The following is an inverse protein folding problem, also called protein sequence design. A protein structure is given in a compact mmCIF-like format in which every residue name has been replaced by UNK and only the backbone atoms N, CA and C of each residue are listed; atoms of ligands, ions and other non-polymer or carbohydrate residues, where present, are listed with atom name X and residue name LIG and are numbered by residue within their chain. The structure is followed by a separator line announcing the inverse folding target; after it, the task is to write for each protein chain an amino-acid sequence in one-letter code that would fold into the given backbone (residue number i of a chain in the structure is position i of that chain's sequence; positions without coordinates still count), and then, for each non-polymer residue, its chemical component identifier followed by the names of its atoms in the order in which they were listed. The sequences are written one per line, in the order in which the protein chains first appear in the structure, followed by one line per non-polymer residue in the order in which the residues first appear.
data_IF_901481525901
#
_entry.id   IF_901481525901
#
_cell.length_a   1.000
_cell.length_b   1.000
_cell.length_c   1.000
_cell.angle_alpha   90.00
_cell.angle_beta   90.00
_cell.angle_gamma   90.00
#
_symmetry.space_group_name_H-M   'P 1'
#
loop_
_entity.id
_entity.type
_entity.pdbx_description
1 polymer ?
#
# COMPACT_ATOMS: atom_id res chain seq x y z
N UNK A 1 8.58 20.42 -7.68
CA UNK A 1 7.38 19.56 -8.32
C UNK A 1 7.87 18.13 -7.69
N UNK A 2 6.53 17.08 -7.11
CA UNK A 2 7.54 15.81 -6.66
C UNK A 2 6.94 15.08 -7.88
N UNK A 3 8.26 13.77 -7.58
CA UNK A 3 7.79 12.82 -8.56
C UNK A 3 7.28 11.95 -7.56
N UNK A 4 6.33 10.90 -8.55
CA UNK A 4 5.91 9.62 -8.09
C UNK A 4 6.19 8.47 -7.94
N UNK A 5 6.30 7.43 -7.63
CA UNK A 5 6.81 6.28 -7.77
C UNK A 5 6.28 4.92 -7.13
N UNK A 6 6.23 4.11 -7.92
CA UNK A 6 5.98 2.46 -6.79
C UNK A 6 7.43 2.39 -5.98
N UNK A 7 6.87 1.91 -5.06
CA UNK A 7 8.42 1.51 -4.38
C UNK A 7 8.12 0.39 -3.31
N UNK A 8 9.14 -0.50 -3.26
CA UNK A 8 8.96 -1.63 -1.82
C UNK A 8 10.12 -0.52 -0.67
N UNK A 9 9.10 -0.35 0.73
CA UNK A 9 9.93 0.23 1.73
C UNK A 9 10.03 -1.03 2.77
N UNK A 10 11.03 -1.54 3.27
CA UNK A 10 11.14 -2.07 4.56
C UNK A 10 11.52 -0.93 5.42
N UNK A 11 10.77 -1.18 6.83
CA UNK A 11 10.80 -0.90 7.76
C UNK A 11 11.65 -1.35 9.06
N UNK A 12 11.73 0.11 10.00
CA UNK A 12 12.58 -0.88 11.12
C UNK A 12 11.75 -1.92 11.87
N UNK A 13 10.37 -1.81 11.54
CA UNK A 13 10.25 -2.93 12.34
C UNK A 13 10.22 -4.40 12.08
N UNK A 14 10.38 -4.56 10.64
CA UNK A 14 10.70 -5.13 9.87
C UNK A 14 9.03 -5.73 8.94
N UNK A 15 8.45 -4.59 8.48
CA UNK A 15 7.23 -4.66 7.77
C UNK A 15 8.01 -4.35 6.42
N UNK A 16 7.49 -5.10 5.01
CA UNK A 16 7.59 -4.93 3.69
C UNK A 16 6.39 -3.91 3.42
N UNK A 17 6.40 -2.72 3.02
CA UNK A 17 5.04 -2.21 2.02
C UNK A 17 5.29 -1.60 0.43
N UNK A 18 4.29 -1.92 -0.14
CA UNK A 18 4.54 -2.08 -1.43
C UNK A 18 3.38 -0.48 -1.65
N UNK A 19 3.80 0.80 -2.34
CA UNK A 19 3.19 2.03 -1.96
C UNK A 19 3.85 2.53 -3.65
N UNK A 20 2.68 3.60 -3.50
CA UNK A 20 2.78 4.56 -4.64
C UNK A 20 3.64 5.74 -3.40
N UNK A 21 4.89 6.66 -4.00
CA UNK A 21 5.62 7.10 -3.53
C UNK A 21 5.79 8.42 -3.69
N UNK A 22 5.62 9.59 -2.72
CA UNK A 22 5.93 10.67 -3.41
C UNK A 22 7.14 11.15 -1.75
N UNK A 23 8.24 12.44 -2.19
CA UNK A 23 8.95 12.78 -1.50
C UNK A 23 8.85 14.26 -1.11
N UNK A 24 8.55 14.85 -0.05
CA UNK A 24 8.58 15.99 0.39
C UNK A 24 9.68 16.84 1.03
N UNK A 25 10.29 17.79 0.38
CA UNK A 25 11.68 18.09 1.09
C UNK A 25 11.12 19.41 1.70
N UNK A 26 10.08 19.80 1.81
CA UNK A 26 9.77 21.02 2.40
C UNK A 26 10.96 21.27 3.75
N UNK A 27 10.84 22.81 4.23
CA UNK A 27 11.79 22.78 5.00
C UNK A 27 13.12 22.27 5.50
N UNK A 28 13.92 21.62 4.04
CA UNK A 28 15.19 20.96 4.55
C UNK A 28 15.01 19.49 5.26
N UNK A 29 14.07 19.50 5.82
CA UNK A 29 13.57 17.85 6.04
C UNK A 29 12.56 16.70 5.52
N UNK A 30 13.43 16.15 4.66
CA UNK A 30 12.35 14.97 3.74
C UNK A 30 11.23 14.68 4.07
N UNK A 31 10.31 13.61 4.11
CA UNK A 31 9.10 13.44 4.10
C UNK A 31 8.79 12.44 3.16
N UNK A 32 8.10 10.98 4.10
CA UNK A 32 8.09 10.26 2.67
C UNK A 32 6.70 9.92 2.59
N UNK A 33 5.83 10.12 1.44
CA UNK A 33 4.38 10.05 1.46
C UNK A 33 4.00 8.79 0.78
N UNK A 34 3.41 7.28 1.69
CA UNK A 34 3.10 6.67 1.11
C UNK A 34 1.08 6.65 0.72
N UNK A 35 1.16 6.83 -0.94
CA UNK A 35 -0.02 6.76 -1.10
C UNK A 35 -0.78 4.93 -1.12
N UNK A 36 -1.76 5.22 -0.48
CA UNK A 36 -2.43 3.54 -0.25
C UNK A 36 -1.36 2.44 -0.15
N UNK A 37 -0.97 2.38 0.77
CA UNK A 37 -0.10 1.44 0.81
C UNK A 37 -0.45 -0.18 1.38
N UNK A 38 0.40 -1.13 0.75
CA UNK A 38 0.08 -2.54 0.68
C UNK A 38 0.98 -3.29 1.47
N UNK A 39 0.63 -4.26 2.20
CA UNK A 39 1.52 -5.45 2.68
C UNK A 39 1.19 -6.60 1.48
N UNK A 40 1.83 -7.51 1.12
CA UNK A 40 1.63 -8.36 0.22
C UNK A 40 2.22 -9.47 1.28
N UNK A 41 1.32 -10.88 1.01
CA UNK A 41 2.39 -11.77 2.03
C UNK A 41 2.14 -13.22 0.85
N UNK A 42 3.35 -13.92 0.82
CA UNK A 42 2.81 -15.22 0.07
C UNK A 42 2.56 -16.19 0.58
N UNK A 43 1.89 -17.27 0.28
CA UNK A 43 1.11 -18.31 1.35
C UNK A 43 1.18 -19.69 0.71
N UNK A 44 1.34 -20.78 1.12
CA UNK A 44 1.67 -21.75 0.43
C UNK A 44 0.91 -22.82 0.64
N UNK A 45 -0.12 -23.27 -0.23
CA UNK A 45 -1.17 -23.79 0.06
C UNK A 45 -1.75 -25.27 -0.23
N UNK A 46 -2.17 -25.82 0.00
CA UNK A 46 -2.10 -27.58 -0.97
C UNK A 46 -2.27 -27.70 -2.73
N UNK A 47 -2.95 -26.25 -3.11
CA UNK A 47 -3.55 -26.19 -4.45
C UNK A 47 -2.15 -24.98 -5.07
N UNK A 48 -1.17 -24.85 -4.34
CA UNK A 48 -0.07 -23.94 -4.94
C UNK A 48 -0.07 -22.50 -4.29
N UNK A 49 0.75 -21.20 -4.82
CA UNK A 49 0.88 -20.63 -3.95
C UNK A 49 0.17 -19.65 -4.21
N UNK A 50 -0.27 -18.64 -2.92
CA UNK A 50 -1.29 -17.69 -3.10
C UNK A 50 -0.83 -16.23 -2.55
N UNK A 51 -0.97 -15.13 -3.54
CA UNK A 51 -0.83 -13.79 -2.38
C UNK A 51 -1.72 -13.31 -1.93
N UNK A 52 -1.88 -12.61 -0.75
CA UNK A 52 -2.58 -12.33 0.52
C UNK A 52 -2.13 -10.74 0.20
N UNK A 53 -2.68 -9.91 0.06
CA UNK A 53 -2.74 -8.45 -0.62
C UNK A 53 -3.97 -7.99 0.68
N UNK A 54 -2.94 -6.92 1.82
CA UNK A 54 -3.99 -5.90 2.43
C UNK A 54 -3.49 -4.60 2.62
N UNK A 55 -4.27 -3.73 2.97
CA UNK A 55 -3.85 -2.77 3.26
C UNK A 55 -2.66 -1.86 4.67
N UNK A 56 -1.53 -1.58 4.61
CA UNK A 56 -0.84 -1.30 5.62
C UNK A 56 -1.44 -0.75 7.05
N UNK A 57 -2.60 0.10 7.03
CA UNK A 57 -3.06 0.45 7.89
C UNK A 57 -4.97 0.28 7.70
N UNK A 58 -5.01 -1.03 8.25
CA UNK A 58 -6.38 -1.32 8.07
C UNK A 58 -7.19 -1.00 8.42
N UNK A 59 -7.37 -0.27 9.60
CA UNK A 59 -8.19 0.70 10.58
C UNK A 59 -8.36 1.73 9.93
N UNK A 60 -7.89 2.17 8.95
CA UNK A 60 -7.53 3.80 8.43
C UNK A 60 -8.80 3.75 7.27
N UNK A 61 -9.33 5.32 7.19
CA UNK A 61 -9.82 5.38 5.74
C UNK A 61 -9.27 6.59 4.70
N UNK A 62 -7.67 6.99 5.27
CA UNK A 62 -7.02 7.39 5.19
C UNK A 62 -6.19 6.84 3.87
N UNK A 63 -6.31 7.62 2.53
CA UNK A 63 -5.38 6.92 1.59
C UNK A 63 -3.65 7.69 1.25
N UNK A 64 -3.24 8.57 2.35
CA UNK A 64 -2.06 8.83 2.46
C UNK A 64 -1.44 8.92 3.76
N UNK A 65 -0.30 8.43 3.95
CA UNK A 65 -0.02 8.46 5.38
C UNK A 65 2.06 8.90 4.81
N UNK A 66 2.41 9.64 5.69
CA UNK A 66 3.86 10.15 6.07
C UNK A 66 4.74 8.89 7.21
N UNK A 67 5.29 8.81 6.37
CA UNK A 67 6.87 7.89 7.18
C UNK A 67 8.07 8.75 7.61
N UNK A 68 8.66 8.61 8.81
CA UNK A 68 9.82 8.93 8.95
C UNK A 68 11.05 8.87 8.16
N UNK A 69 11.70 9.55 7.72
CA UNK A 69 12.59 8.59 6.68
C UNK A 69 13.68 7.88 7.69
N UNK A 70 14.00 7.81 8.88
CA UNK A 70 14.51 7.47 10.35
C UNK A 70 14.26 6.08 10.40
N UNK A 71 12.92 5.78 10.00
CA UNK A 71 12.24 4.39 10.43
C UNK A 71 11.95 3.32 9.26
N UNK A 72 13.06 4.15 8.19
CA UNK A 72 13.20 3.34 6.89
C UNK A 72 14.70 2.63 6.84
N UNK A 73 14.78 1.42 6.58
CA UNK A 73 15.71 0.84 6.74
C UNK A 73 16.46 0.77 4.76
N UNK A 74 15.16 0.32 3.97
CA UNK A 74 15.99 0.68 2.62
C UNK A 74 14.50 1.16 1.84
N UNK A 75 14.79 1.53 0.57
CA UNK A 75 13.68 2.11 0.05
C UNK A 75 14.07 1.75 -1.50
N UNK A 76 13.35 0.73 -2.33
CA UNK A 76 13.32 0.67 -3.51
C UNK A 76 12.66 0.83 -4.51
N UNK A 77 12.93 1.69 -5.79
CA UNK A 77 11.82 1.84 -6.63
C UNK A 77 11.73 0.47 -7.54
N UNK A 78 10.75 -0.24 -8.14
CA UNK A 78 10.23 -1.28 -8.26
C UNK A 78 9.60 -1.12 -9.36
N UNK A 79 10.17 -1.40 -10.77
CA UNK A 79 9.52 -1.52 -12.33
C UNK A 79 9.18 -2.95 -12.46
N UNK A 80 8.64 -3.51 -11.51
CA UNK A 80 8.27 -4.67 -11.60
C UNK A 80 6.84 -4.80 -12.16
N UNK A 81 5.90 -5.12 -13.44
CA UNK A 81 5.04 -4.59 -13.93
C UNK A 81 3.51 -5.68 -13.16
N UNK A 82 4.28 -6.90 -12.66
CA UNK A 82 3.42 -7.60 -11.89
C UNK A 82 3.29 -7.15 -10.51
N UNK A 83 3.94 -6.56 -9.48
CA UNK A 83 3.94 -5.92 -8.68
C UNK A 83 2.97 -4.32 -8.82
N UNK A 84 3.21 -3.89 -9.78
CA UNK A 84 2.38 -2.75 -9.99
C UNK A 84 0.78 -3.01 -10.47
N UNK A 85 0.67 -4.12 -11.12
CA UNK A 85 -0.59 -4.49 -11.36
C UNK A 85 -1.15 -5.05 -9.92
N UNK A 86 -0.74 -5.79 -9.55
CA UNK A 86 -1.45 -6.19 -8.38
C UNK A 86 -1.58 -4.52 -7.54
N UNK A 87 -0.52 -4.13 -7.47
CA UNK A 87 -1.12 -3.08 -6.41
C UNK A 87 -2.59 -1.79 -7.19
N UNK A 88 -2.65 -1.81 -8.10
CA UNK A 88 -3.46 -1.17 -8.64
C UNK A 88 -4.66 -1.66 -8.52
N UNK A 89 -4.78 -3.20 -8.98
CA UNK A 89 -5.86 -4.28 -9.03
C UNK A 89 -6.32 -4.09 -7.58
N UNK A 90 -5.67 -4.05 -6.25
CA UNK A 90 -6.37 -4.01 -5.12
C UNK A 90 -6.76 -2.79 -4.92
N UNK A 91 -6.26 -1.25 -5.17
CA UNK A 91 -6.81 -0.63 -5.00
C UNK A 91 -8.31 0.04 -5.88
N UNK A 92 -8.55 -0.61 -6.92
CA UNK A 92 -9.80 -0.61 -7.54
C UNK A 92 -11.23 -1.59 -6.93
N UNK A 93 -10.33 -2.99 -6.31
CA UNK A 93 -11.24 -3.57 -5.82
C UNK A 93 -11.94 -3.20 -4.48
N UNK A 94 -10.84 -2.71 -4.04
CA UNK A 94 -11.12 -1.54 -2.14
C UNK A 94 -12.32 -0.35 -2.85
N UNK A 95 -11.93 0.15 -4.18
CA UNK A 95 -12.88 1.25 -4.53
C UNK A 95 -14.30 0.75 -4.42
N UNK A 96 -14.27 -0.07 -5.68
CA UNK A 96 -15.75 -0.56 -5.98
C UNK A 96 -16.37 -1.80 -4.29
N UNK A 97 -15.67 -1.74 -3.62
CA UNK A 97 -16.40 -2.64 -2.48
C UNK A 97 -17.08 -1.38 -1.58
N UNK A 98 -16.37 -0.27 -1.57
CA UNK A 98 -16.89 0.92 -0.50
C UNK A 98 -17.92 1.58 -1.44
N UNK A 99 -18.08 1.58 -2.36
CA UNK A 99 -19.34 2.08 -3.40
C UNK A 99 -20.48 0.88 -3.09
N UNK A 100 -20.29 -0.19 -3.23
CA UNK A 100 -21.21 -0.96 -2.81
C UNK A 100 -21.47 -1.19 -1.48
N UNK A 101 -21.46 -0.63 -0.70
CA UNK A 101 -21.47 -1.05 0.80
C UNK A 101 -22.88 -0.33 1.01
N UNK A 102 -23.79 -1.48 1.14
CA UNK A 102 -24.64 -1.17 2.43
C UNK A 102 -25.17 -2.27 2.62
N UNK A 103 -24.47 -2.49 2.05
CA UNK A 103 -24.65 -3.08 2.51
C UNK A 103 -24.37 -3.91 2.49
N UNK A 104 -24.25 -3.50 2.85
CA UNK A 104 -24.37 -4.31 3.42
C UNK A 104 -24.53 -4.85 3.53
N UNK A 105 -24.51 -4.64 3.71
CA UNK A 105 -24.63 -5.62 4.12
C UNK A 105 -24.53 -5.83 4.40
N UNK A 106 -24.89 -4.98 3.72
CA UNK A 106 -25.04 -5.07 4.10
C UNK A 106 -24.98 -4.66 4.11
N UNK A 107 -25.27 -4.63 3.89
CA UNK A 107 -25.43 -4.77 3.75
C UNK A 107 -25.36 -4.54 3.87
N UNK A 108 -25.91 -4.35 3.67
CA UNK A 108 -26.01 -4.41 4.00
C UNK A 108 -25.61 -3.89 3.32
N UNK A 109 -26.01 -3.74 3.55
CA UNK A 109 -25.86 -3.81 3.97
C UNK A 109 -25.75 -4.10 3.21
N UNK A 110 -26.11 -3.50 4.01
CA UNK A 110 -26.28 -3.49 4.25
C UNK A 110 -26.04 -3.67 3.42
#
# INVERSE_FOLDING_TARGET
MEEEFYSIIKLVSGEEILSLISIDENNGDPLVILQNPITMKMIETPQGMHIKVKSWIELSEDDFFIVRPDKIITMTETKDERLIEVYNSYIQDNDSIEVHTPSGRAQPSS
#
